data_IF_596296265157
#
_entry.id   IF_596296265157
#
_cell.length_a   1.000
_cell.length_b   1.000
_cell.length_c   1.000
_cell.angle_alpha   90.00
_cell.angle_beta   90.00
_cell.angle_gamma   90.00
#
_symmetry.space_group_name_H-M   'P 1'
#
loop_
_entity.id
_entity.type
_entity.pdbx_description
1 polymer ?
#
# COMPACT_ATOMS: atom_id res chain seq x y z
N UNK A 1 96.00 10.47 -21.14
CA UNK A 1 96.64 12.17 -21.28
C UNK A 1 96.17 13.01 -20.59
N UNK A 2 96.23 12.54 -19.06
CA UNK A 2 97.67 13.71 -18.20
C UNK A 2 96.94 15.74 -18.68
N UNK A 3 96.95 15.65 -16.71
CA UNK A 3 97.34 17.40 -17.13
C UNK A 3 96.65 17.94 -16.86
N UNK A 4 95.54 18.67 -16.07
CA UNK A 4 96.47 19.56 -14.86
C UNK A 4 96.18 20.97 -15.41
N UNK A 5 95.66 21.78 -14.16
CA UNK A 5 96.07 23.04 -13.48
C UNK A 5 95.35 23.95 -14.12
N UNK A 6 94.36 25.20 -13.43
CA UNK A 6 95.17 25.59 -11.75
C UNK A 6 95.01 27.24 -11.98
N UNK A 7 94.90 27.61 -10.73
CA UNK A 7 95.21 28.89 -10.37
C UNK A 7 94.07 29.73 -10.30
N UNK A 8 93.88 30.17 -8.89
CA UNK A 8 93.83 31.39 -8.04
C UNK A 8 93.39 32.82 -8.36
N UNK A 9 92.67 33.43 -7.34
CA UNK A 9 92.18 33.96 -6.59
C UNK A 9 92.44 35.68 -6.32
N UNK A 10 91.24 36.20 -5.97
CA UNK A 10 91.68 37.39 -4.99
C UNK A 10 90.63 38.77 -5.51
N UNK A 11 89.47 38.54 -4.65
CA UNK A 11 89.77 39.29 -2.87
C UNK A 11 89.18 40.85 -2.80
N UNK A 12 88.22 40.43 -1.96
CA UNK A 12 87.73 41.96 -0.71
C UNK A 12 86.65 42.79 -1.67
N UNK A 13 85.45 42.71 -1.15
CA UNK A 13 84.46 43.58 -0.79
C UNK A 13 85.24 45.08 -0.62
N UNK A 14 84.06 45.84 -1.35
CA UNK A 14 83.69 47.33 -0.44
C UNK A 14 81.92 47.37 -0.97
N UNK A 15 80.71 47.43 0.46
CA UNK A 15 79.53 47.58 -0.38
C UNK A 15 79.20 49.21 -0.51
N UNK A 16 78.37 49.92 -1.02
CA UNK A 16 77.66 50.87 -0.40
C UNK A 16 76.29 51.10 -1.36
N UNK A 17 75.22 50.52 -0.34
CA UNK A 17 74.01 50.45 -1.03
C UNK A 17 73.24 50.94 -2.41
N UNK A 18 72.14 50.41 -2.87
CA UNK A 18 71.58 51.12 -4.12
C UNK A 18 70.15 51.26 -3.47
N UNK A 19 69.17 52.09 -4.04
CA UNK A 19 68.09 52.44 -3.37
C UNK A 19 67.08 51.84 -3.71
N UNK A 20 65.55 51.76 -2.81
CA UNK A 20 64.88 51.20 -2.52
C UNK A 20 63.46 51.52 -4.36
N UNK A 21 63.88 50.27 -4.90
CA UNK A 21 62.96 50.84 -6.17
C UNK A 21 61.85 49.92 -5.88
N UNK A 22 60.51 51.03 -5.73
CA UNK A 22 59.22 50.30 -5.30
C UNK A 22 58.82 49.97 -6.96
N UNK A 23 58.74 48.51 -6.81
CA UNK A 23 58.02 47.95 -8.15
C UNK A 23 56.81 48.27 -8.68
N UNK A 24 55.85 48.84 -9.73
CA UNK A 24 54.57 48.83 -9.16
C UNK A 24 54.15 47.03 -9.40
N UNK A 25 53.27 46.97 -8.47
CA UNK A 25 52.32 45.73 -8.83
C UNK A 25 51.86 45.98 -9.92
N UNK A 26 52.41 44.95 -11.09
CA UNK A 26 52.03 44.37 -12.22
C UNK A 26 50.49 43.63 -12.41
N UNK A 27 49.43 44.19 -12.05
CA UNK A 27 47.79 43.81 -12.09
C UNK A 27 47.92 42.97 -12.76
N UNK A 28 47.95 41.44 -13.05
CA UNK A 28 47.49 40.63 -13.56
C UNK A 28 45.91 40.71 -14.26
N UNK A 29 45.91 40.96 -15.15
CA UNK A 29 44.63 40.99 -15.98
C UNK A 29 43.88 39.96 -15.68
N UNK A 30 42.74 40.34 -14.89
CA UNK A 30 41.90 39.41 -14.72
C UNK A 30 41.61 38.34 -15.84
N UNK A 31 42.03 36.55 -15.32
CA UNK A 31 41.07 35.83 -16.00
C UNK A 31 39.72 36.10 -15.91
N UNK A 32 39.25 36.55 -16.83
CA UNK A 32 37.50 36.66 -16.74
C UNK A 32 37.53 35.23 -17.35
N UNK A 33 37.05 34.58 -15.77
CA UNK A 33 36.23 33.81 -15.80
C UNK A 33 35.40 33.77 -16.58
N UNK A 34 34.89 33.58 -17.95
CA UNK A 34 33.70 33.50 -19.01
C UNK A 34 32.73 32.98 -18.02
N UNK A 35 31.63 33.46 -17.42
CA UNK A 35 30.57 33.14 -16.85
C UNK A 35 29.86 31.48 -17.64
N UNK A 36 30.02 30.80 -17.74
CA UNK A 36 29.28 29.76 -18.93
C UNK A 36 28.23 30.38 -18.73
N UNK A 37 27.76 30.46 -20.18
CA UNK A 37 26.31 31.00 -20.21
C UNK A 37 25.24 30.26 -19.75
N UNK A 38 24.63 30.62 -18.39
CA UNK A 38 23.72 30.11 -17.93
C UNK A 38 22.26 29.32 -18.85
N UNK A 39 23.43 27.87 -19.39
CA UNK A 39 22.51 27.06 -20.37
C UNK A 39 21.28 26.99 -19.75
N UNK A 40 20.35 27.48 -20.28
CA UNK A 40 18.99 27.04 -19.96
C UNK A 40 18.58 25.96 -20.30
N UNK A 41 18.08 25.00 -19.47
CA UNK A 41 18.04 23.45 -19.45
C UNK A 41 17.45 23.25 -20.56
N UNK A 42 17.97 22.48 -21.99
CA UNK A 42 16.79 22.20 -23.15
C UNK A 42 15.78 21.73 -22.64
N UNK A 43 14.77 21.64 -22.91
CA UNK A 43 13.51 21.13 -23.21
C UNK A 43 13.41 19.27 -22.59
N UNK A 44 14.34 18.47 -23.39
CA UNK A 44 14.72 17.41 -23.01
C UNK A 44 15.12 17.59 -21.59
N UNK A 45 16.38 18.11 -20.99
CA UNK A 45 16.85 18.09 -19.90
C UNK A 45 15.69 18.63 -18.95
N UNK A 46 14.74 19.52 -19.02
CA UNK A 46 13.14 20.02 -18.67
C UNK A 46 12.83 18.49 -17.97
N UNK A 47 11.95 17.87 -19.02
CA UNK A 47 11.70 16.99 -19.01
C UNK A 47 12.17 15.95 -18.59
N UNK A 48 13.38 15.78 -18.54
CA UNK A 48 14.74 14.68 -17.74
C UNK A 48 14.04 14.98 -16.24
N UNK A 49 14.10 16.08 -15.49
CA UNK A 49 14.25 16.57 -14.03
C UNK A 49 12.83 16.14 -13.82
N UNK A 50 11.95 16.22 -14.47
CA UNK A 50 10.55 15.80 -13.59
C UNK A 50 10.05 14.50 -13.86
N UNK A 51 11.25 13.62 -14.75
CA UNK A 51 10.85 11.96 -14.50
C UNK A 51 11.23 11.44 -13.19
N UNK A 52 10.51 10.56 -12.68
CA UNK A 52 10.40 9.68 -11.42
C UNK A 52 9.98 8.44 -11.43
N UNK A 53 10.59 7.86 -10.68
CA UNK A 53 9.87 6.61 -10.79
C UNK A 53 8.72 6.86 -9.22
N UNK A 54 7.78 5.65 -9.97
CA UNK A 54 6.55 6.24 -9.00
C UNK A 54 6.50 4.04 -8.31
N UNK A 55 6.48 4.28 -6.75
CA UNK A 55 6.06 3.22 -6.47
C UNK A 55 4.51 2.27 -6.26
N UNK A 56 4.37 0.98 -6.26
CA UNK A 56 2.95 0.44 -6.50
C UNK A 56 2.01 1.08 -5.21
N UNK A 57 2.39 1.62 -4.12
CA UNK A 57 1.33 2.11 -3.42
C UNK A 57 0.80 3.76 -3.92
N UNK A 58 2.22 4.23 -4.29
CA UNK A 58 1.78 5.70 -4.85
C UNK A 58 0.94 5.84 -5.96
N UNK A 59 0.94 4.89 -7.04
CA UNK A 59 0.27 4.74 -8.27
C UNK A 59 -0.89 4.11 -8.02
N UNK A 60 -1.62 3.32 -6.83
CA UNK A 60 -2.66 2.98 -6.44
C UNK A 60 -3.58 4.12 -6.15
N UNK A 61 -2.69 4.64 -5.05
CA UNK A 61 -3.44 5.64 -4.22
C UNK A 61 -4.20 6.99 -5.31
N UNK A 62 -3.22 7.18 -6.19
CA UNK A 62 -3.90 7.64 -7.37
C UNK A 62 -4.92 7.52 -8.62
N UNK A 63 -4.91 6.05 -8.73
CA UNK A 63 -5.40 5.14 -9.21
C UNK A 63 -6.93 4.38 -8.67
N UNK A 64 -7.11 4.50 -7.39
CA UNK A 64 -8.23 3.53 -6.53
C UNK A 64 -9.32 3.31 -7.70
N UNK A 65 -9.56 3.98 -8.58
CA UNK A 65 -10.58 4.03 -9.70
C UNK A 65 -10.69 2.93 -10.25
N UNK A 66 -9.57 2.06 -10.53
CA UNK A 66 -9.21 0.75 -11.05
C UNK A 66 -9.34 0.10 -10.60
N UNK A 67 -9.51 -0.24 -9.26
CA UNK A 67 -9.41 -1.33 -8.34
C UNK A 67 -11.41 -1.32 -7.80
N UNK A 68 -11.64 -0.28 -8.11
CA UNK A 68 -13.22 -0.40 -7.88
C UNK A 68 -13.49 0.97 -6.73
N UNK A 69 -12.57 1.65 -5.95
CA UNK A 69 -12.76 2.86 -5.20
C UNK A 69 -12.81 4.09 -5.27
N UNK A 70 -13.40 4.61 -6.71
CA UNK A 70 -13.36 5.72 -7.27
C UNK A 70 -14.68 6.33 -6.88
N UNK A 71 -15.21 5.15 -6.64
CA UNK A 71 -16.84 6.23 -6.31
C UNK A 71 -17.40 5.69 -4.44
N UNK A 72 -17.88 6.64 -4.00
CA UNK A 72 -18.36 5.81 -2.35
C UNK A 72 -19.19 5.09 -2.36
N UNK A 73 -20.51 5.11 -3.37
CA UNK A 73 -21.59 4.35 -3.32
C UNK A 73 -21.17 2.75 -3.90
N UNK A 74 -19.61 2.43 -4.17
CA UNK A 74 -19.27 1.05 -4.66
C UNK A 74 -18.28 0.97 -3.63
N UNK A 75 -17.56 1.47 -3.18
CA UNK A 75 -16.19 1.63 -2.45
C UNK A 75 -16.72 1.03 -0.98
N UNK A 76 -17.76 0.62 -0.79
CA UNK A 76 -18.72 0.45 0.41
C UNK A 76 -18.57 -1.67 0.20
N UNK A 77 -19.59 -1.77 -0.67
CA UNK A 77 -19.50 -3.09 -1.79
C UNK A 77 -18.18 -3.64 -1.96
N UNK A 78 -17.07 -2.71 -2.48
CA UNK A 78 -15.66 -3.59 -2.96
C UNK A 78 -14.93 -3.49 -1.55
N UNK A 79 -15.40 -3.39 -0.28
CA UNK A 79 -15.03 -3.40 0.17
C UNK A 79 -14.64 -4.85 0.90
N UNK A 80 -16.43 -4.75 1.37
CA UNK A 80 -16.93 -6.10 2.04
C UNK A 80 -16.60 -7.25 1.19
N UNK A 81 -16.33 -7.14 -0.02
CA UNK A 81 -15.73 -8.18 -1.63
C UNK A 81 -14.88 -8.57 -0.80
N UNK A 82 -13.90 -7.43 -0.46
CA UNK A 82 -12.70 -8.12 -0.59
C UNK A 82 -11.65 -8.35 0.53
N UNK A 83 -12.55 -8.22 1.71
CA UNK A 83 -12.17 -8.56 2.85
C UNK A 83 -13.39 -10.08 3.38
N UNK A 84 -14.00 -10.10 2.36
CA UNK A 84 -14.91 -11.57 2.64
C UNK A 84 -14.33 -12.51 1.64
N UNK A 85 -14.08 -12.13 0.87
CA UNK A 85 -13.23 -13.56 -0.36
C UNK A 85 -11.91 -13.44 0.36
N UNK A 86 -11.19 -12.95 0.79
CA UNK A 86 -9.90 -13.19 1.51
C UNK A 86 -10.26 -14.65 2.84
N UNK A 87 -11.11 -13.60 3.33
CA UNK A 87 -11.07 -14.69 4.59
C UNK A 87 -12.08 -16.24 4.22
N UNK A 88 -12.75 -16.02 3.14
CA UNK A 88 -13.13 -17.71 2.36
C UNK A 88 -11.90 -18.71 2.13
N UNK A 89 -10.77 -17.42 1.15
CA UNK A 89 -9.40 -18.09 0.77
C UNK A 89 -8.98 -18.80 2.16
N UNK A 90 -8.92 -17.82 3.03
CA UNK A 90 -8.39 -18.24 4.66
C UNK A 90 -8.47 -19.12 5.36
N UNK A 91 -10.24 -19.82 5.30
CA UNK A 91 -10.39 -20.84 5.73
C UNK A 91 -10.57 -22.17 4.86
N UNK A 92 -10.60 -21.85 3.83
CA UNK A 92 -10.49 -22.92 2.52
C UNK A 92 -9.43 -23.54 2.12
N UNK A 93 -8.31 -22.52 2.73
CA UNK A 93 -6.44 -22.98 2.41
C UNK A 93 -6.14 -24.11 3.82
N UNK A 94 -7.18 -23.92 5.30
CA UNK A 94 -6.90 -24.60 6.15
C UNK A 94 -7.74 -26.16 6.27
N UNK A 95 -8.76 -25.84 4.71
CA UNK A 95 -9.55 -27.28 4.91
C UNK A 95 -11.12 -27.09 6.44
N UNK A 96 -10.88 -26.08 6.66
CA UNK A 96 -12.64 -25.41 7.20
C UNK A 96 -13.20 -24.85 6.79
N UNK A 97 -14.65 -25.23 7.39
CA UNK A 97 -15.85 -24.44 7.06
C UNK A 97 -15.54 -23.34 6.46
N UNK A 98 -15.99 -22.11 5.83
CA UNK A 98 -15.89 -20.65 6.35
C UNK A 98 -17.18 -20.34 7.09
N UNK A 99 -16.57 -19.47 8.38
CA UNK A 99 -17.81 -18.87 9.47
C UNK A 99 -17.14 -17.72 9.26
N UNK A 100 -18.08 -16.90 8.56
CA UNK A 100 -17.30 -15.14 8.34
C UNK A 100 -18.80 -14.18 9.10
N UNK A 101 -18.16 -13.23 9.90
CA UNK A 101 -19.34 -12.24 10.26
C UNK A 101 -18.92 -10.80 9.62
N UNK A 102 -19.83 -10.43 9.14
CA UNK A 102 -19.79 -8.65 8.36
C UNK A 102 -20.27 -7.64 9.41
N UNK A 103 -20.11 -7.06 10.02
CA UNK A 103 -20.62 -5.99 11.13
C UNK A 103 -20.44 -4.55 9.99
N UNK A 104 -21.55 -3.96 9.37
CA UNK A 104 -21.23 -2.44 9.53
C UNK A 104 -22.17 -1.48 10.50
N UNK A 105 -21.23 -0.87 10.93
CA UNK A 105 -21.13 0.04 12.13
C UNK A 105 -21.85 1.61 11.78
N UNK A 106 -22.84 1.96 11.73
CA UNK A 106 -23.22 3.44 11.08
C UNK A 106 -22.32 4.40 12.06
N UNK A 107 -21.78 5.33 11.36
CA UNK A 107 -20.98 6.79 12.29
C UNK A 107 -21.41 7.91 11.97
N UNK A 108 -21.30 9.02 13.11
CA UNK A 108 -21.66 10.48 13.14
C UNK A 108 -21.24 11.24 12.14
N UNK A 109 -19.79 10.48 11.74
CA UNK A 109 -19.13 11.01 10.67
C UNK A 109 -19.98 11.15 9.23
N UNK A 110 -19.62 12.30 8.71
CA UNK A 110 -19.84 12.23 7.43
C UNK A 110 -18.13 12.65 5.89
N UNK A 111 -18.45 12.37 4.85
CA UNK A 111 -17.51 12.64 4.13
C UNK A 111 -17.62 13.48 2.94
N UNK A 112 -17.44 14.21 2.59
CA UNK A 112 -17.57 15.76 1.58
C UNK A 112 -17.04 15.34 0.25
N UNK A 113 -17.45 15.11 -1.06
CA UNK A 113 -17.09 14.96 -1.94
C UNK A 113 -17.63 15.66 -2.86
N UNK A 114 -16.28 16.75 -3.97
CA UNK A 114 -17.22 17.58 -4.82
C UNK A 114 -16.85 16.34 -6.30
N UNK A 115 -18.18 16.44 -7.22
CA UNK A 115 -18.65 15.26 -7.82
C UNK A 115 -18.85 16.37 -9.13
N UNK A 116 -18.04 16.21 -10.18
CA UNK A 116 -18.90 16.79 -11.64
C UNK A 116 -19.85 16.13 -12.00
N UNK A 117 -20.58 15.02 -11.39
CA UNK A 117 -21.69 14.49 -11.88
C UNK A 117 -23.04 15.54 -11.57
N UNK A 118 -23.11 16.48 -10.75
CA UNK A 118 -24.28 17.39 -10.34
C UNK A 118 -23.91 18.47 -11.61
N UNK A 119 -24.78 18.80 -12.13
CA UNK A 119 -24.88 20.33 -13.08
C UNK A 119 -24.36 21.58 -12.27
N UNK A 120 -24.10 21.43 -11.21
CA UNK A 120 -23.73 22.46 -10.34
C UNK A 120 -22.56 22.61 -9.38
N UNK A 121 -21.81 21.41 -9.45
CA UNK A 121 -20.63 20.97 -9.31
C UNK A 121 -21.30 20.91 -7.31
N UNK A 122 -22.04 20.32 -7.07
CA UNK A 122 -22.50 20.50 -5.32
C UNK A 122 -21.81 19.35 -5.02
N UNK A 123 -21.37 19.38 -3.52
CA UNK A 123 -21.08 18.77 -2.68
C UNK A 123 -21.60 17.55 -2.04
N UNK A 124 -21.42 16.41 -2.62
CA UNK A 124 -21.77 15.41 -2.09
C UNK A 124 -21.53 15.06 -0.49
N UNK A 125 -22.61 14.58 0.66
CA UNK A 125 -22.01 14.17 1.61
C UNK A 125 -22.51 12.30 1.18
N UNK A 126 -21.45 11.71 2.04
CA UNK A 126 -21.21 10.35 2.25
C UNK A 126 -21.35 9.84 3.87
N UNK A 127 -21.97 9.06 4.77
CA UNK A 127 -21.88 8.32 6.06
C UNK A 127 -20.76 7.31 5.93
N UNK A 128 -20.37 7.56 6.77
CA UNK A 128 -18.85 6.25 7.31
C UNK A 128 -19.13 5.86 7.87
N UNK A 129 -18.88 4.35 7.78
CA UNK A 129 -19.16 3.26 8.16
C UNK A 129 -17.52 2.40 8.49
N UNK A 130 -18.13 1.60 9.90
CA UNK A 130 -17.00 0.89 10.47
C UNK A 130 -18.01 -0.46 9.93
N UNK A 131 -16.27 -0.92 9.18
CA UNK A 131 -16.57 -1.90 8.56
C UNK A 131 -15.50 -3.33 9.86
N UNK A 132 -16.11 -3.97 9.60
CA UNK A 132 -15.76 -5.49 10.62
C UNK A 132 -15.88 -6.39 10.04
N UNK A 133 -14.96 -7.41 9.64
CA UNK A 133 -14.81 -8.60 9.11
C UNK A 133 -14.32 -9.46 9.35
N UNK A 134 -14.75 -10.67 10.43
CA UNK A 134 -14.31 -11.46 11.47
C UNK A 134 -14.12 -13.02 10.44
N UNK A 135 -13.43 -13.86 10.71
CA UNK A 135 -13.27 -15.27 10.04
C UNK A 135 -12.77 -16.61 11.19
N UNK A 136 -13.18 -17.76 10.85
CA UNK A 136 -12.17 -18.67 11.24
C UNK A 136 -11.34 -18.62 10.53
N UNK A 137 -10.73 -18.23 9.63
CA UNK A 137 -9.28 -18.76 9.00
C UNK A 137 -8.07 -18.97 9.71
N UNK A 138 -7.15 -19.05 8.57
CA UNK A 138 -5.61 -19.68 9.52
C UNK A 138 -4.98 -18.50 10.21
N UNK A 139 -5.46 -16.98 10.37
CA UNK A 139 -4.84 -16.21 10.76
C UNK A 139 -3.46 -15.91 10.13
N UNK A 140 -2.96 -14.61 10.54
CA UNK A 140 -1.69 -14.18 10.09
C UNK A 140 -0.50 -14.14 10.84
N UNK A 141 0.76 -14.95 10.65
CA UNK A 141 1.64 -14.85 11.46
C UNK A 141 2.34 -13.63 11.82
N UNK A 142 2.34 -13.27 12.95
CA UNK A 142 3.15 -12.30 13.93
C UNK A 142 3.46 -11.33 13.36
N UNK A 143 4.67 -11.44 12.47
CA UNK A 143 6.02 -11.31 12.06
C UNK A 143 5.76 -10.80 10.50
N UNK A 144 4.55 -11.04 10.24
CA UNK A 144 3.85 -10.76 8.83
C UNK A 144 2.86 -10.05 8.34
N UNK A 145 2.07 -9.70 9.51
CA UNK A 145 0.78 -9.24 9.70
C UNK A 145 1.16 -7.69 9.39
N UNK A 146 1.59 -6.80 9.55
CA UNK A 146 2.23 -5.55 9.28
C UNK A 146 2.34 -5.51 7.99
N UNK A 147 3.46 -6.39 7.10
CA UNK A 147 4.03 -6.69 5.54
C UNK A 147 2.57 -6.89 5.14
N UNK A 148 1.58 -7.89 5.46
CA UNK A 148 0.29 -8.47 4.61
C UNK A 148 -0.29 -7.48 4.37
N UNK A 149 -0.79 -6.37 5.24
CA UNK A 149 -1.80 -5.39 4.80
C UNK A 149 -0.90 -3.65 4.79
N UNK A 150 0.21 -3.79 5.01
CA UNK A 150 0.76 -2.65 5.46
C UNK A 150 1.70 -2.59 3.80
N UNK A 151 1.64 -3.27 2.90
CA UNK A 151 3.00 -3.22 1.83
C UNK A 151 1.84 -3.61 0.89
N UNK A 152 1.66 -2.77 -0.39
CA UNK A 152 1.10 -2.69 -1.87
C UNK A 152 1.71 -3.88 -2.70
N UNK A 153 1.53 -4.87 -2.99
CA UNK A 153 1.94 -5.74 -3.99
C UNK A 153 2.99 -6.94 -3.20
N UNK A 154 2.34 -7.12 -2.05
CA UNK A 154 2.75 -7.88 -0.64
C UNK A 154 1.98 -8.92 -0.15
N UNK A 155 2.02 -10.49 -0.81
CA UNK A 155 1.34 -11.41 -0.53
C UNK A 155 1.65 -13.21 -1.00
N UNK A 156 0.54 -14.02 -0.73
CA UNK A 156 1.14 -15.26 -0.70
C UNK A 156 0.34 -15.24 -2.62
N UNK A 157 -0.10 -14.78 -2.82
CA UNK A 157 -1.09 -15.49 -3.75
C UNK A 157 0.13 -14.72 -5.34
N UNK A 158 0.85 -14.18 -5.28
CA UNK A 158 1.62 -13.99 -6.20
C UNK A 158 2.73 -15.00 -7.25
N UNK A 159 2.54 -14.92 -8.41
CA UNK A 159 4.03 -16.35 -9.00
C UNK A 159 2.99 -17.62 -9.05
N UNK A 160 2.07 -17.81 -8.50
CA UNK A 160 1.60 -18.60 -7.92
C UNK A 160 0.35 -19.08 -9.07
N UNK A 161 0.01 -19.67 -10.03
CA UNK A 161 -0.87 -20.17 -11.21
C UNK A 161 -1.87 -21.15 -10.23
N UNK A 162 -2.47 -20.69 -9.43
CA UNK A 162 -3.61 -21.54 -8.57
C UNK A 162 -4.98 -20.39 -8.68
N UNK A 163 -6.23 -21.20 -8.86
CA UNK A 163 -7.53 -20.30 -8.92
C UNK A 163 -7.73 -20.01 -7.59
N UNK A 164 -8.12 -18.44 -7.63
CA UNK A 164 -8.13 -18.07 -6.56
C UNK A 164 -9.03 -16.80 -6.57
N UNK A 165 -9.71 -16.31 -5.54
CA UNK A 165 -10.75 -15.18 -5.21
C UNK A 165 -10.12 -14.01 -5.77
N UNK A 166 -8.89 -13.56 -5.59
CA UNK A 166 -7.91 -12.26 -5.93
C UNK A 166 -6.96 -12.74 -6.47
N UNK A 167 -6.46 -11.96 -7.37
CA UNK A 167 -6.04 -12.40 -8.96
C UNK A 167 -4.66 -11.57 -7.98
N UNK A 168 -4.70 -10.21 -7.97
CA UNK A 168 -3.00 -10.06 -7.91
C UNK A 168 -2.92 -9.37 -6.31
N UNK A 169 -3.57 -9.89 -5.41
CA UNK A 169 -3.18 -9.42 -3.60
C UNK A 169 -3.28 -7.97 -3.64
N UNK A 170 -3.99 -7.01 -4.59
CA UNK A 170 -4.48 -5.46 -4.08
C UNK A 170 -5.84 -5.20 -2.70
N UNK A 171 -6.62 -6.26 -3.11
CA UNK A 171 -7.99 -5.65 -2.79
C UNK A 171 -7.99 -4.94 -1.44
N UNK A 172 -7.46 -5.96 -0.51
CA UNK A 172 -7.64 -4.86 0.84
C UNK A 172 -6.71 -4.19 1.23
N UNK A 173 -5.49 -3.91 0.55
CA UNK A 173 -4.66 -2.59 0.11
C UNK A 173 -5.25 -1.12 -0.26
N UNK A 174 -6.14 -1.65 -1.48
CA UNK A 174 -6.77 -0.60 -1.78
C UNK A 174 -8.08 -0.34 -0.81
N UNK A 175 -8.51 -0.92 -0.15
CA UNK A 175 -9.22 -0.53 1.16
C UNK A 175 -9.15 0.36 2.16
N UNK A 176 -7.56 -0.21 2.36
CA UNK A 176 -6.62 0.05 3.46
C UNK A 176 -6.80 1.81 3.00
N UNK A 177 -5.76 2.15 1.99
CA UNK A 177 -5.61 3.16 1.02
C UNK A 177 -7.33 4.32 1.52
N UNK A 178 -8.03 3.51 0.61
CA UNK A 178 -9.18 4.46 0.36
C UNK A 178 -9.76 5.19 2.06
N UNK A 179 -9.41 3.80 3.28
CA UNK A 179 -10.10 4.32 4.60
C UNK A 179 -9.18 5.65 4.99
N UNK A 180 -7.90 5.39 4.42
CA UNK A 180 -6.84 6.47 5.02
C UNK A 180 -7.03 7.85 4.42
N UNK A 181 -7.41 7.88 3.26
CA UNK A 181 -7.81 9.03 2.11
C UNK A 181 -8.60 9.39 2.60
N UNK A 182 -10.12 8.91 2.87
CA UNK A 182 -11.34 9.66 3.48
C UNK A 182 -11.28 10.02 4.71
N UNK A 183 -10.41 9.56 5.76
CA UNK A 183 -10.88 9.57 7.48
C UNK A 183 -9.65 10.17 7.83
N UNK A 184 -8.36 9.58 7.35
CA UNK A 184 -7.31 9.59 7.62
C UNK A 184 -6.86 8.65 8.90
N UNK A 185 -7.67 7.75 9.18
CA UNK A 185 -8.12 6.45 10.37
C UNK A 185 -7.41 5.28 9.81
N UNK A 186 -6.43 4.60 10.68
CA UNK A 186 -5.62 3.54 10.91
C UNK A 186 -6.83 2.12 10.25
N UNK A 187 -6.37 1.34 9.60
CA UNK A 187 -6.84 -0.26 9.55
C UNK A 187 -6.59 -0.71 11.45
N UNK A 188 -7.39 -1.49 11.57
CA UNK A 188 -7.19 -2.80 12.86
C UNK A 188 -7.64 -3.90 12.45
N UNK A 189 -6.44 -4.99 12.78
CA UNK A 189 -6.34 -5.52 12.77
C UNK A 189 -5.97 -7.07 13.72
N UNK A 190 -6.77 -7.77 13.98
CA UNK A 190 -6.28 -8.69 14.83
C UNK A 190 -6.43 -10.31 14.61
N UNK A 191 -5.64 -10.86 14.68
CA UNK A 191 -5.37 -12.00 14.24
C UNK A 191 -4.79 -12.88 15.34
N UNK A 192 -5.29 -14.49 14.84
CA UNK A 192 -4.58 -15.24 15.66
C UNK A 192 -4.39 -16.72 14.14
N UNK A 193 -2.99 -17.34 15.02
CA UNK A 193 -2.88 -18.62 14.39
C UNK A 193 -3.11 -19.85 15.38
N UNK A 194 -3.46 -21.13 15.12
CA UNK A 194 -3.54 -21.88 15.99
C UNK A 194 -2.73 -22.28 16.42
N UNK A 195 -1.00 -22.14 16.50
CA UNK A 195 0.05 -21.98 17.26
C UNK A 195 -0.12 -20.63 18.42
N UNK A 196 -0.78 -19.75 18.15
CA UNK A 196 -0.45 -18.63 19.40
C UNK A 196 -1.51 -18.99 20.26
N UNK A 197 -0.56 -18.57 21.27
CA UNK A 197 -1.83 -18.57 23.31
C UNK A 197 -2.42 -17.54 22.68
N UNK A 198 -2.52 -15.78 21.88
CA UNK A 198 -2.74 -15.14 22.45
C UNK A 198 -2.95 -14.53 21.09
N UNK A 199 -4.28 -13.76 20.70
CA UNK A 199 -4.28 -12.67 19.06
C UNK A 199 -3.40 -11.60 19.50
N UNK A 200 -2.51 -11.81 17.90
CA UNK A 200 -1.96 -9.81 18.10
C UNK A 200 -2.88 -8.94 17.50
N UNK A 201 -2.78 -7.89 18.11
CA UNK A 201 -4.03 -7.02 17.61
C UNK A 201 -2.78 -5.40 17.33
N UNK A 202 -2.95 -5.05 15.29
CA UNK A 202 -2.22 -4.47 15.28
C UNK A 202 -2.96 -3.15 14.44
N UNK A 203 -2.75 -2.14 14.93
CA UNK A 203 -3.07 -0.66 14.15
C UNK A 203 -2.09 -0.58 13.35
N UNK A 204 -2.20 0.21 11.86
CA UNK A 204 -1.50 0.95 11.12
C UNK A 204 -2.04 1.43 9.79
N UNK A 205 -1.03 1.72 9.49
CA UNK A 205 -1.18 2.67 8.05
C UNK A 205 0.20 2.47 6.96
N UNK A 206 -0.53 2.30 5.89
CA UNK A 206 0.48 2.48 4.79
C UNK A 206 1.04 3.69 3.91
N UNK A 207 2.40 3.52 4.70
CA UNK A 207 3.28 4.95 3.86
C UNK A 207 2.86 4.50 2.09
N UNK A 208 2.25 5.42 1.54
CA UNK A 208 2.00 5.13 0.34
C UNK A 208 3.29 5.73 -0.93
N UNK A 209 4.17 7.08 -0.06
CA UNK A 209 5.12 7.55 -0.45
C UNK A 209 6.88 6.74 -0.51
N UNK A 210 6.73 5.19 0.47
CA UNK A 210 7.64 4.60 0.56
C UNK A 210 7.08 3.09 0.47
N UNK A 211 6.20 2.80 0.43
CA UNK A 211 5.45 1.23 0.18
C UNK A 211 5.81 0.62 1.52
N UNK A 212 5.60 0.62 2.58
CA UNK A 212 5.71 0.34 4.03
C UNK A 212 4.76 0.43 4.64
N UNK A 213 4.44 -0.35 5.86
CA UNK A 213 3.54 -0.26 7.05
C UNK A 213 3.90 0.89 8.32
N UNK A 214 3.13 1.56 8.68
CA UNK A 214 3.41 2.34 9.26
C UNK A 214 2.82 1.72 10.76
N UNK A 215 2.98 1.15 11.82
CA UNK A 215 2.48 0.58 12.63
C UNK A 215 2.29 1.90 13.87
N UNK A 216 1.37 1.60 14.38
CA UNK A 216 0.86 3.04 15.32
C UNK A 216 1.13 2.11 16.61
N UNK A 217 0.24 1.05 17.17
CA UNK A 217 0.41 0.26 17.99
C UNK A 217 0.13 -1.25 17.48
N UNK A 218 0.55 -2.06 18.31
CA UNK A 218 0.91 -3.44 18.62
C UNK A 218 0.59 -4.02 20.04
N UNK A 219 -0.50 -5.32 20.72
CA UNK A 219 -0.54 -5.52 21.47
C UNK A 219 -1.30 -6.99 21.21
N UNK A 220 -1.05 -7.73 22.64
CA UNK A 220 -1.31 -9.17 22.62
C UNK A 220 -2.93 -9.22 23.28
N UNK A 221 -3.89 -9.60 22.46
CA UNK A 221 -5.40 -9.13 23.10
C UNK A 221 -6.11 -10.55 23.40
N UNK A 222 -6.71 -10.62 24.43
CA UNK A 222 -7.84 -12.31 24.21
C UNK A 222 -8.40 -12.51 23.26
N UNK A 223 -8.44 -13.94 22.38
CA UNK A 223 -9.25 -13.91 21.46
C UNK A 223 -10.20 -15.21 21.58
N UNK A 224 -11.68 -15.36 21.16
CA UNK A 224 -12.51 -16.06 21.59
C UNK A 224 -12.26 -17.35 20.77
N UNK A 225 -11.82 -17.40 19.58
CA UNK A 225 -11.38 -18.37 18.71
C UNK A 225 -10.13 -19.39 18.78
N UNK A 226 -9.96 -20.44 18.84
CA UNK A 226 -8.80 -21.04 18.26
C UNK A 226 -7.54 -20.15 17.27
N UNK A 227 -8.30 -19.71 16.17
CA UNK A 227 -7.64 -19.15 15.09
C UNK A 227 -8.50 -18.21 14.19
N UNK A 228 -8.17 -17.37 13.37
CA UNK A 228 -9.07 -16.54 12.86
C UNK A 228 -8.30 -15.23 12.74
N UNK A 229 -8.88 -14.19 11.72
CA UNK A 229 -9.04 -13.22 11.69
C UNK A 229 -9.97 -11.62 11.44
N UNK A 230 -9.66 -10.75 12.23
CA UNK A 230 -10.37 -9.20 12.44
C UNK A 230 -9.77 -8.27 11.38
N UNK A 231 -10.72 -7.41 10.33
CA UNK A 231 -10.54 -6.78 9.41
C UNK A 231 -10.95 -5.50 9.82
N UNK A 232 -10.66 -4.41 10.34
CA UNK A 232 -11.52 -3.73 10.96
C UNK A 232 -11.01 -2.00 9.84
N UNK A 233 -11.92 -1.48 9.34
CA UNK A 233 -11.75 -0.25 8.45
C UNK A 233 -12.90 0.53 8.70
N UNK A 234 -12.48 2.20 8.34
CA UNK A 234 -13.41 3.01 8.62
C UNK A 234 -13.61 3.40 7.29
N UNK A 235 -14.53 3.10 6.27
CA UNK A 235 -14.71 3.51 5.17
C UNK A 235 -16.02 4.34 4.97
N UNK A 236 -15.99 5.71 4.04
CA UNK A 236 -17.22 6.29 3.30
C UNK A 236 -17.97 5.31 2.32
N UNK A 237 -18.81 5.64 2.17
CA UNK A 237 -19.96 4.62 1.40
C UNK A 237 -21.33 4.85 1.87
N UNK A 238 -22.20 4.21 0.94
CA UNK A 238 -23.80 4.66 1.42
C UNK A 238 -24.50 2.71 1.29
N UNK A 239 -24.89 3.00 2.41
CA UNK A 239 -25.55 1.61 2.39
C UNK A 239 -26.79 1.98 1.61
N UNK A 240 -27.22 0.86 0.93
CA UNK A 240 -28.20 1.00 -0.12
C UNK A 240 -29.07 -0.73 -0.10
N UNK A 241 -29.72 -1.03 -0.76
CA UNK A 241 -30.01 -2.59 -1.19
C UNK A 241 -29.18 -3.15 -1.66
N UNK A 242 -28.73 -2.50 -2.69
CA UNK A 242 -27.21 -3.19 -3.57
C UNK A 242 -26.38 -3.83 -2.41
N UNK A 243 -25.91 -3.23 -1.45
CA UNK A 243 -24.89 -4.16 -0.84
C UNK A 243 -25.80 -5.44 -0.17
N UNK A 244 -27.20 -5.24 0.39
CA UNK A 244 -28.08 -6.40 0.88
C UNK A 244 -28.22 -7.50 -0.36
N UNK A 245 -28.06 -7.15 -1.80
CA UNK A 245 -27.95 -7.74 -2.87
C UNK A 245 -26.68 -8.67 -2.68
N UNK A 246 -25.51 -8.27 -2.43
CA UNK A 246 -24.26 -8.90 -2.96
C UNK A 246 -24.25 -9.12 -2.23
N UNK A 247 -24.16 -9.05 -0.48
CA UNK A 247 -23.98 -10.12 0.45
C UNK A 247 -25.26 -11.59 0.21
N UNK A 248 -26.30 -11.20 -0.17
CA UNK A 248 -27.43 -12.72 -0.55
C UNK A 248 -26.69 -12.73 -1.98
N UNK A 249 -26.16 -12.43 -2.91
CA UNK A 249 -25.34 -13.18 -3.94
C UNK A 249 -24.05 -14.09 -3.70
N UNK A 250 -23.19 -12.98 -2.86
CA UNK A 250 -22.12 -14.00 -2.03
C UNK A 250 -22.16 -15.55 -1.46
N UNK A 251 -23.63 -15.39 -0.50
CA UNK A 251 -24.19 -16.73 -0.11
C UNK A 251 -24.29 -17.54 -0.76
N UNK A 252 -24.99 -17.64 -1.36
CA UNK A 252 -25.69 -18.33 -2.99
C UNK A 252 -24.41 -18.78 -3.78
N UNK A 253 -23.35 -18.09 -3.77
CA UNK A 253 -21.77 -18.33 -4.60
C UNK A 253 -21.28 -19.54 -3.57
N UNK A 254 -21.19 -19.54 -2.42
CA UNK A 254 -20.20 -20.09 -1.33
C UNK A 254 -21.28 -20.78 -0.42
N UNK A 255 -22.19 -22.02 -1.20
CA UNK A 255 -23.34 -22.47 -0.38
C UNK A 255 -22.36 -23.45 0.91
N UNK A 256 -21.26 -23.57 1.04
CA UNK A 256 -20.38 -24.05 1.98
C UNK A 256 -20.21 -23.63 3.15
N UNK A 257 -19.85 -21.53 3.18
CA UNK A 257 -19.89 -20.42 3.55
C UNK A 257 -21.35 -20.54 4.99
N UNK A 258 -20.22 -19.65 5.94
CA UNK A 258 -21.92 -19.29 7.10
C UNK A 258 -21.37 -17.69 6.82
N UNK A 259 -21.96 -17.25 6.44
CA UNK A 259 -22.72 -15.78 6.58
C UNK A 259 -23.73 -14.82 7.33
N UNK A 260 -22.87 -13.96 8.49
CA UNK A 260 -23.52 -13.67 9.20
C UNK A 260 -23.53 -11.95 9.13
N UNK A 261 -24.29 -11.07 8.47
CA UNK A 261 -24.23 -9.55 8.11
C UNK A 261 -25.21 -8.79 9.41
N UNK A 262 -24.12 -8.02 10.03
CA UNK A 262 -25.13 -6.92 11.08
C UNK A 262 -25.15 -5.66 10.57
N UNK A 263 -26.26 -4.98 10.31
CA UNK A 263 -26.19 -3.79 10.73
C UNK A 263 -26.31 -3.17 11.64
N UNK A 264 -25.04 -2.83 12.28
CA UNK A 264 -25.76 -1.62 13.51
C UNK A 264 -25.91 0.01 13.20
N UNK A 265 -26.85 0.41 13.34
CA UNK A 265 -27.39 2.20 13.35
C UNK A 265 -26.44 3.32 14.31
N UNK A 266 -26.71 4.82 13.78
CA UNK A 266 -25.79 5.09 14.49
C UNK A 266 -27.03 5.86 15.97
N UNK A 267 -28.18 5.81 15.85
CA UNK A 267 -29.18 6.48 17.16
C UNK A 267 -30.71 5.44 16.41
N UNK A 268 -31.16 4.99 17.60
CA UNK A 268 -32.32 4.61 17.79
C UNK A 268 -32.91 3.84 16.28
N UNK A 269 -31.83 3.05 15.49
CA UNK A 269 -32.49 2.15 14.57
C UNK A 269 -32.66 1.06 15.40
N UNK A 270 -33.23 -0.23 15.06
CA UNK A 270 -33.26 -1.90 14.71
C UNK A 270 -31.78 -2.28 14.50
N UNK A 271 -31.40 -2.98 15.33
CA UNK A 271 -29.73 -4.34 14.90
C UNK A 271 -30.87 -4.93 13.37
N UNK A 272 -30.17 -4.93 12.45
CA UNK A 272 -30.43 -5.40 11.00
C UNK A 272 -29.67 -6.75 11.47
N UNK A 273 -29.49 -8.36 11.70
CA UNK A 273 -28.76 -9.08 11.52
C UNK A 273 -29.83 -10.23 10.45
N UNK A 274 -28.80 -10.04 9.52
CA UNK A 274 -28.90 -11.43 8.41
C UNK A 274 -28.09 -12.43 8.38
N UNK A 275 -29.10 -14.21 8.73
CA UNK A 275 -27.89 -14.65 8.78
C UNK A 275 -28.38 -16.05 7.91
N UNK A 276 -27.32 -16.47 6.93
CA UNK A 276 -27.29 -16.88 6.08
C UNK A 276 -26.64 -18.11 6.27
N UNK A 277 -27.15 -19.50 6.92
CA UNK A 277 -26.82 -20.66 7.09
C UNK A 277 -26.00 -21.09 5.59
N UNK A 278 -24.78 -22.29 6.04
CA UNK A 278 -24.65 -22.98 4.90
C UNK A 278 -25.49 -23.77 4.46
N UNK A 279 -25.58 -24.11 2.99
CA UNK A 279 -26.25 -25.14 2.55
C UNK A 279 -25.39 -26.52 2.26
N UNK A 280 -24.09 -26.26 2.36
CA UNK A 280 -23.80 -27.66 2.43
C UNK A 280 -22.34 -27.47 3.45
N UNK A 281 -22.36 -28.52 4.09
CA UNK A 281 -20.87 -29.30 4.64
C UNK A 281 -19.93 -29.74 3.85
N UNK A 282 -19.87 -29.57 2.51
CA UNK A 282 -18.68 -30.33 2.04
C UNK A 282 -17.72 -28.68 1.47
N UNK A 283 -16.93 -29.20 1.60
CA UNK A 283 -15.66 -28.56 1.39
C UNK A 283 -15.95 -28.43 -0.48
N UNK A 284 -15.58 -27.06 -1.25
CA UNK A 284 -15.17 -27.55 -2.83
C UNK A 284 -13.19 -27.98 -3.28
N UNK A 285 -13.10 -28.84 -3.88
CA UNK A 285 -11.90 -29.34 -4.00
C UNK A 285 -11.04 -28.36 -3.62
N UNK A 286 -9.60 -28.18 -3.22
CA UNK A 286 -8.67 -27.30 -3.31
C UNK A 286 -8.11 -27.36 -4.14
N UNK A 287 -8.01 -25.80 -4.75
CA UNK A 287 -7.41 -25.71 -6.12
C UNK A 287 -5.57 -26.10 -5.88
N UNK A 288 -5.29 -26.40 -7.16
CA UNK A 288 -3.76 -27.16 -7.05
C UNK A 288 -3.38 -26.10 -7.92
N UNK A 289 -1.90 -25.98 -7.54
CA UNK A 289 -1.17 -25.32 -8.45
C UNK A 289 -1.05 -25.90 -9.56
N UNK A 290 -0.89 -24.92 -10.58
CA UNK A 290 0.01 -25.96 -11.82
C UNK A 290 1.40 -24.92 -12.69
N UNK A 291 1.54 -25.22 -13.36
CA UNK A 291 2.60 -24.81 -14.36
C UNK A 291 1.59 -24.01 -15.58
N UNK A 292 2.17 -22.95 -16.21
CA UNK A 292 1.39 -22.34 -17.44
C UNK A 292 0.92 -24.10 -18.48
N UNK A 293 0.41 -23.73 -19.58
CA UNK A 293 0.09 -24.45 -20.23
C UNK A 293 0.66 -23.94 -21.65
N UNK A 294 1.67 -24.39 -22.66
CA UNK A 294 2.66 -24.35 -23.62
C UNK A 294 1.97 -23.39 -24.53
N UNK A 295 0.17 -23.49 -24.89
CA UNK A 295 -0.14 -22.87 -25.40
C UNK A 295 -0.63 -21.62 -25.18
N UNK A 296 -0.57 -21.22 -24.18
CA UNK A 296 -0.95 -19.66 -23.54
C UNK A 296 0.40 -18.80 -23.35
N UNK A 297 1.59 -19.79 -23.46
CA UNK A 297 3.13 -18.56 -23.10
C UNK A 297 2.99 -17.89 -24.03
N UNK A 298 3.27 -16.73 -23.76
CA UNK A 298 4.84 -15.85 -24.94
C UNK A 298 5.87 -16.07 -25.08
N UNK A 299 6.13 -15.15 -25.94
CA UNK A 299 8.01 -15.89 -26.12
C UNK A 299 8.54 -15.28 -25.58
N UNK A 300 8.16 -14.44 -24.52
CA UNK A 300 8.89 -13.56 -23.27
C UNK A 300 9.18 -14.63 -22.23
N UNK A 301 7.67 -15.26 -21.78
CA UNK A 301 7.63 -16.35 -21.11
C UNK A 301 8.46 -17.12 -21.22
N UNK A 302 8.73 -17.74 -22.45
CA UNK A 302 9.45 -18.63 -22.41
C UNK A 302 11.08 -18.77 -22.28
N UNK A 303 11.37 -17.78 -22.57
CA UNK A 303 12.84 -17.11 -21.61
C UNK A 303 12.96 -17.07 -20.74
N UNK A 304 12.17 -16.81 -19.57
CA UNK A 304 12.45 -16.48 -18.19
C UNK A 304 12.25 -18.13 -17.36
#
# INVERSE_FOLDING_TARGET
MVREGGGEKSGADKVVGKPILRKAKRVRRGQIKERAASETPTVAEAEAKKMRAVNPAQYYRQNLGQLGFGDPEHALVQTIKELVDNSLDAAEAMGVLPEIAVTLTATEKEYEVITNRVKDGGIRKFPIFKITVEDNGCGVVRSKVAKAFGKVLYGSKFFSFKQSRGQQGLGVHAAIIYAQLTLLEPAVITTKTETDEKAYRVVLKIDTEQNKPIVISAEDVPFDRPHGTTVELMVAGEYTKKVESFIKELSLANPHAELKFILKPTVNGEEKVIHYPRATETLPPPPKEIRPHILSMEPGALLE
#
